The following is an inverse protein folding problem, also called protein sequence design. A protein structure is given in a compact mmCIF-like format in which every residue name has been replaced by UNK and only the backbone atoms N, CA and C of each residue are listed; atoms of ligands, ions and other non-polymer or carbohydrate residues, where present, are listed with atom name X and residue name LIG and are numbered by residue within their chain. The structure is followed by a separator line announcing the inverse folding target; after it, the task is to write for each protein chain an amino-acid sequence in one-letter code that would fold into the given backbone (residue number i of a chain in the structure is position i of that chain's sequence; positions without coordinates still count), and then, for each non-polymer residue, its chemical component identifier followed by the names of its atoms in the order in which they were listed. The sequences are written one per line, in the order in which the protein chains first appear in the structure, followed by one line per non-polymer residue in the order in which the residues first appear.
data_IF_662876524951
#
_entry.id   IF_662876524951
#
_cell.length_a   1.000
_cell.length_b   1.000
_cell.length_c   1.000
_cell.angle_alpha   90.00
_cell.angle_beta   90.00
_cell.angle_gamma   90.00
#
_symmetry.space_group_name_H-M   'P 1'
#
loop_
_entity.id
_entity.type
_entity.pdbx_description
1 polymer ?
#
# COMPACT_ATOMS: atom_id res chain seq x y z
N UNK A 1 7.38 11.66 4.91
CA UNK A 1 6.78 13.03 4.44
C UNK A 1 7.34 12.90 2.96
N UNK A 2 6.20 13.55 1.71
CA UNK A 2 6.27 12.67 0.33
C UNK A 2 7.29 13.22 -0.63
N UNK A 3 7.42 14.82 -0.49
CA UNK A 3 9.21 15.49 -1.39
C UNK A 3 9.94 15.50 -0.17
N UNK A 4 11.21 16.18 -0.74
CA UNK A 4 12.58 16.44 0.78
C UNK A 4 11.96 17.35 0.88
N UNK A 5 11.13 18.72 0.28
CA UNK A 5 10.72 19.57 1.18
C UNK A 5 9.30 19.87 1.06
N UNK A 6 9.12 21.16 1.33
CA UNK A 6 7.16 21.64 1.22
C UNK A 6 6.34 21.21 -0.32
N UNK A 7 7.14 21.26 -1.52
CA UNK A 7 6.96 21.90 -2.90
C UNK A 7 8.04 21.19 -3.74
N UNK A 8 7.26 20.32 -5.09
CA UNK A 8 8.21 19.78 -6.28
C UNK A 8 7.83 20.46 -7.24
N UNK A 9 8.59 20.67 -7.64
CA UNK A 9 8.76 21.98 -8.91
C UNK A 9 9.31 20.53 -10.44
N UNK A 10 8.40 20.84 -11.58
CA UNK A 10 8.69 20.32 -12.86
C UNK A 10 8.62 21.04 -13.91
N UNK A 11 9.97 21.77 -14.34
CA UNK A 11 9.47 22.24 -15.84
C UNK A 11 10.62 21.43 -16.99
N UNK A 12 9.66 20.68 -17.85
CA UNK A 12 9.74 20.54 -18.80
C UNK A 12 10.80 21.20 -19.84
N UNK A 13 12.03 20.24 -20.56
CA UNK A 13 12.76 20.80 -21.43
C UNK A 13 12.22 21.17 -22.46
N UNK A 14 10.77 20.29 -22.82
CA UNK A 14 9.94 20.36 -24.47
C UNK A 14 8.97 20.39 -23.78
N UNK A 15 8.16 21.41 -24.32
CA UNK A 15 6.40 21.84 -24.29
C UNK A 15 5.94 20.50 -24.90
N UNK A 16 5.18 19.74 -24.05
CA UNK A 16 4.45 18.91 -24.67
C UNK A 16 2.95 19.54 -23.82
N UNK A 17 1.74 18.78 -24.30
CA UNK A 17 0.23 18.75 -23.93
C UNK A 17 0.15 17.99 -22.84
N UNK A 18 1.30 16.91 -22.27
CA UNK A 18 0.94 15.97 -20.75
C UNK A 18 1.98 16.21 -20.21
N UNK A 19 2.24 16.19 -18.85
CA UNK A 19 3.72 15.84 -18.32
C UNK A 19 3.11 15.11 -17.52
N UNK A 20 4.52 14.36 -16.95
CA UNK A 20 4.15 12.99 -16.17
C UNK A 20 5.18 13.68 -15.31
N UNK A 21 4.59 13.57 -13.78
CA UNK A 21 5.56 13.82 -12.40
C UNK A 21 5.30 12.43 -11.97
N UNK A 22 6.71 11.47 -11.66
CA UNK A 22 6.95 10.67 -10.97
C UNK A 22 6.86 10.70 -9.13
N UNK A 23 6.05 10.11 -8.72
CA UNK A 23 6.06 10.11 -6.86
C UNK A 23 6.10 8.75 -6.50
N UNK A 24 6.96 9.01 -5.40
CA UNK A 24 7.45 8.02 -4.42
C UNK A 24 7.67 7.84 -3.12
N UNK A 25 6.56 7.44 -2.37
CA UNK A 25 6.42 8.15 -0.96
C UNK A 25 7.77 6.48 -0.71
N UNK A 26 8.02 6.91 0.65
CA UNK A 26 9.20 6.11 1.37
C UNK A 26 8.24 4.95 2.10
N UNK A 27 6.85 5.71 2.34
CA UNK A 27 5.95 5.17 3.40
C UNK A 27 4.95 4.77 3.00
N UNK A 28 3.64 4.49 3.92
CA UNK A 28 2.26 4.33 3.43
C UNK A 28 1.21 5.73 4.01
N UNK A 29 1.38 6.01 3.24
CA UNK A 29 0.88 7.71 3.81
C UNK A 29 -0.29 8.19 2.70
N UNK A 30 -1.33 8.85 3.36
CA UNK A 30 -2.01 9.54 3.20
C UNK A 30 -2.08 10.68 2.33
N UNK A 31 -1.97 11.45 1.47
CA UNK A 31 -1.37 12.66 1.33
C UNK A 31 -2.59 13.34 0.46
N UNK A 32 -2.96 14.91 0.31
CA UNK A 32 -3.38 15.76 -0.45
C UNK A 32 -2.58 16.56 -1.10
N UNK A 33 -2.59 16.55 -2.39
CA UNK A 33 -1.63 17.16 -3.53
C UNK A 33 -2.25 18.19 -3.91
N UNK A 34 -2.23 19.81 -3.02
CA UNK A 34 -2.19 21.32 -4.08
C UNK A 34 -1.52 21.26 -5.40
N UNK A 35 -2.08 20.68 -6.99
CA UNK A 35 -0.78 21.02 -7.99
C UNK A 35 -1.21 22.76 -8.79
N UNK A 36 -0.43 23.17 -9.04
CA UNK A 36 -0.50 24.39 -9.56
C UNK A 36 0.43 24.08 -11.15
N UNK A 37 -0.23 24.08 -11.95
CA UNK A 37 -0.02 23.77 -13.42
C UNK A 37 -0.16 25.30 -14.40
N UNK A 38 1.13 25.36 -15.06
CA UNK A 38 1.27 26.49 -15.95
C UNK A 38 0.42 26.07 -17.56
N UNK A 39 -0.38 26.64 -17.70
CA UNK A 39 -0.53 26.31 -19.14
C UNK A 39 -0.54 27.02 -20.07
N UNK A 40 0.25 27.39 -20.90
CA UNK A 40 0.52 28.30 -22.46
C UNK A 40 1.10 27.68 -23.62
N UNK A 41 0.69 28.53 -24.49
CA UNK A 41 1.00 28.47 -26.03
C UNK A 41 2.26 28.63 -25.74
N UNK A 42 3.41 27.91 -27.12
CA UNK A 42 5.06 27.86 -27.39
C UNK A 42 5.21 29.32 -26.91
N UNK A 43 6.19 29.71 -26.71
CA UNK A 43 6.70 31.17 -26.53
C UNK A 43 5.98 32.36 -26.06
N UNK A 44 4.75 31.96 -25.32
CA UNK A 44 3.94 32.94 -24.88
C UNK A 44 4.59 33.37 -23.51
N UNK A 45 4.94 34.56 -23.29
CA UNK A 45 4.96 34.94 -21.74
C UNK A 45 3.82 35.19 -20.98
N UNK A 46 2.72 34.62 -21.10
CA UNK A 46 1.72 34.72 -20.53
C UNK A 46 0.83 33.65 -20.01
N UNK A 47 1.25 32.93 -19.16
CA UNK A 47 0.20 31.56 -19.06
C UNK A 47 -0.94 31.77 -17.76
N UNK A 48 -2.09 30.53 -18.33
CA UNK A 48 -2.97 30.30 -17.41
C UNK A 48 -2.75 29.65 -16.32
N UNK A 49 -2.67 29.98 -15.15
CA UNK A 49 -2.50 28.63 -13.52
C UNK A 49 -3.84 28.19 -13.19
N UNK A 50 -3.40 26.67 -13.74
CA UNK A 50 -4.96 25.92 -12.90
C UNK A 50 -4.75 25.14 -12.21
N UNK A 51 -5.14 25.15 -11.01
CA UNK A 51 -5.26 24.53 -9.56
C UNK A 51 -6.16 23.57 -9.47
N UNK A 52 -5.68 22.20 -9.33
CA UNK A 52 -5.96 21.00 -8.96
C UNK A 52 -5.74 20.00 -7.51
N UNK A 53 -6.68 19.62 -6.78
CA UNK A 53 -5.85 19.15 -5.79
C UNK A 53 -6.39 17.31 -5.90
N UNK A 54 -5.20 17.08 -5.63
CA UNK A 54 -5.02 14.87 -5.83
C UNK A 54 -4.84 14.72 -4.38
N UNK A 55 -5.74 13.72 -3.91
CA UNK A 55 -5.69 12.53 -3.10
C UNK A 55 -4.70 11.31 -3.62
N UNK A 56 -3.70 11.59 -2.85
CA UNK A 56 -3.15 10.49 -2.70
C UNK A 56 -3.00 8.86 -1.86
N UNK A 57 -3.40 7.95 -2.00
CA UNK A 57 -3.90 6.99 -1.13
C UNK A 57 -2.71 6.48 -0.40
N UNK A 58 -3.30 5.85 0.83
CA UNK A 58 -2.26 5.49 1.69
C UNK A 58 -1.02 4.38 1.35
N UNK A 59 -1.72 3.50 0.48
CA UNK A 59 -1.18 2.38 -0.28
C UNK A 59 -1.07 2.23 -1.79
N UNK A 60 -1.08 3.56 -2.27
CA UNK A 60 -0.64 4.43 -3.66
C UNK A 60 0.85 3.37 -3.94
N UNK A 61 1.63 2.58 -3.43
CA UNK A 61 2.55 2.30 -3.99
C UNK A 61 2.83 0.67 -3.99
N UNK A 62 1.38 -0.19 -3.99
CA UNK A 62 0.97 -1.57 -4.63
C UNK A 62 0.14 -1.38 -5.59
N UNK A 63 0.89 -2.08 -6.26
CA UNK A 63 0.25 -2.23 -7.78
C UNK A 63 -0.46 -3.33 -7.89
N UNK A 64 -1.44 -3.55 -8.71
CA UNK A 64 -1.88 -4.95 -8.55
C UNK A 64 -1.75 -5.48 -10.09
N UNK A 65 -1.60 -6.97 -9.39
CA UNK A 65 -0.87 -7.42 -10.51
C UNK A 65 -2.52 -8.20 -11.28
N UNK A 66 -1.63 -8.40 -12.78
CA UNK A 66 -2.97 -9.30 -13.27
C UNK A 66 -3.35 -10.69 -13.33
N UNK A 67 -3.71 -11.02 -14.28
CA UNK A 67 -4.14 -12.88 -14.13
C UNK A 67 -2.87 -13.18 -14.89
N UNK A 68 -2.35 -12.74 -15.24
CA UNK A 68 -0.99 -13.60 -16.48
C UNK A 68 0.37 -12.92 -15.53
N UNK A 69 0.30 -12.59 -14.44
CA UNK A 69 1.39 -12.65 -13.58
C UNK A 69 1.26 -12.93 -12.18
N UNK A 70 0.31 -14.35 -12.22
CA UNK A 70 0.16 -15.06 -10.67
C UNK A 70 1.32 -15.26 -10.52
N UNK A 71 1.37 -14.94 -8.67
CA UNK A 71 2.84 -15.13 -7.80
C UNK A 71 3.33 -16.37 -8.10
N UNK A 72 4.60 -16.45 -8.54
CA UNK A 72 5.33 -17.41 -8.53
C UNK A 72 5.18 -18.03 -6.89
N UNK A 73 6.07 -19.56 -6.62
CA UNK A 73 5.95 -20.21 -5.96
C UNK A 73 6.34 -19.52 -4.23
N UNK A 74 6.93 -18.81 -4.46
CA UNK A 74 7.15 -17.99 -3.44
C UNK A 74 6.47 -16.70 -2.95
N UNK A 75 5.22 -17.40 -2.51
CA UNK A 75 4.03 -16.42 -1.60
C UNK A 75 4.65 -16.33 -0.63
N UNK A 76 4.48 -15.12 0.26
CA UNK A 76 4.67 -14.49 1.87
C UNK A 76 4.22 -15.79 2.45
N UNK A 77 4.63 -15.88 3.68
CA UNK A 77 4.59 -16.55 4.69
C UNK A 77 3.98 -16.10 5.88
N UNK A 78 4.43 -14.48 5.96
CA UNK A 78 3.67 -14.31 7.18
C UNK A 78 2.35 -13.70 6.50
N UNK A 79 1.53 -13.88 7.67
CA UNK A 79 0.14 -13.38 7.58
C UNK A 79 -0.90 -12.66 8.26
N UNK A 80 -1.76 -12.37 8.57
CA UNK A 80 -2.67 -12.23 9.47
C UNK A 80 -4.17 -12.24 9.30
N UNK A 81 -4.73 -13.29 9.61
CA UNK A 81 -6.22 -13.68 9.44
C UNK A 81 -7.42 -13.31 10.46
N UNK A 82 -7.98 -12.64 9.65
CA UNK A 82 -9.80 -12.39 10.43
C UNK A 82 -10.66 -13.35 10.41
N UNK A 83 -11.23 -13.60 11.42
CA UNK A 83 -12.40 -14.56 11.64
C UNK A 83 -14.33 -13.10 11.40
N UNK A 84 -15.17 -13.34 10.61
CA UNK A 84 -16.55 -12.79 11.34
C UNK A 84 -16.27 -11.42 10.51
N UNK A 85 -15.38 -11.20 9.45
CA UNK A 85 -15.16 -9.61 9.07
C UNK A 85 -16.51 -9.18 8.11
N UNK A 86 -16.14 -8.19 7.54
CA UNK A 86 -17.48 -7.70 6.75
C UNK A 86 -17.39 -8.62 5.41
N UNK A 87 -18.60 -8.10 4.36
CA UNK A 87 -18.80 -9.07 3.05
C UNK A 87 -17.63 -8.46 2.28
N UNK A 88 -17.82 -9.43 1.32
CA UNK A 88 -16.33 -8.75 -0.07
C UNK A 88 -16.54 -7.52 -0.44
N UNK A 89 -18.14 -6.93 -0.43
CA UNK A 89 -18.40 -6.17 -1.37
C UNK A 89 -17.93 -4.70 0.07
N UNK A 90 -17.49 -4.91 1.28
CA UNK A 90 -16.32 -3.78 1.62
C UNK A 90 -15.09 -3.36 1.72
N UNK A 91 -14.56 -4.75 1.53
CA UNK A 91 -13.12 -5.15 1.22
C UNK A 91 -13.06 -4.32 -0.37
N UNK A 92 -13.73 -4.50 -1.18
CA UNK A 92 -13.81 -3.90 -2.55
C UNK A 92 -13.98 -2.52 -2.22
N UNK A 93 -14.81 -1.94 -1.89
CA UNK A 93 -14.64 -0.05 -1.31
C UNK A 93 -13.52 -0.09 -0.66
N UNK A 94 -12.84 -0.64 0.22
CA UNK A 94 -11.64 0.16 1.10
C UNK A 94 -10.41 -0.58 0.00
N UNK A 95 -10.31 -1.01 -1.02
CA UNK A 95 -9.65 -1.06 -1.77
C UNK A 95 -9.19 -0.01 -2.65
N UNK A 96 -11.01 0.45 -3.54
CA UNK A 96 -10.91 1.83 -4.03
C UNK A 96 -10.42 2.83 -3.73
N UNK A 97 -10.69 3.00 -1.99
CA UNK A 97 -10.36 3.96 -1.09
C UNK A 97 -8.66 4.08 -0.52
N UNK A 98 -8.41 3.44 -0.17
CA UNK A 98 -6.80 2.80 0.09
C UNK A 98 -5.42 2.45 -0.71
N UNK A 99 -5.61 2.04 -1.54
CA UNK A 99 -5.01 1.92 -3.09
C UNK A 99 -5.25 2.94 -4.32
N UNK A 100 -4.69 2.86 -5.29
CA UNK A 100 -4.43 3.14 -6.18
C UNK A 100 -4.85 2.56 -7.83
N UNK A 101 -5.68 1.52 -7.20
CA UNK A 101 -6.54 0.90 -7.96
C UNK A 101 -7.66 1.49 -8.31
N UNK A 102 -9.00 0.71 -9.01
CA UNK A 102 -10.29 0.52 -9.76
C UNK A 102 -10.47 -1.09 -9.24
N UNK A 103 -11.60 -1.57 -8.61
CA UNK A 103 -11.22 -2.64 -8.16
C UNK A 103 -12.07 -3.70 -9.44
N UNK A 104 -13.08 -2.74 -9.86
CA UNK A 104 -13.01 -3.33 -11.19
C UNK A 104 -12.47 -4.12 -12.58
N UNK A 105 -11.37 -3.42 -12.23
CA UNK A 105 -9.86 -3.94 -13.20
C UNK A 105 -9.16 -5.10 -12.63
N UNK A 106 -9.32 -5.22 -11.39
CA UNK A 106 -8.70 -6.44 -10.86
C UNK A 106 -9.54 -7.13 -10.24
N UNK A 107 -10.78 -7.21 -10.27
CA UNK A 107 -12.09 -8.35 -10.13
C UNK A 107 -11.95 -9.70 -10.74
N UNK A 108 -11.32 -10.66 -10.20
CA UNK A 108 -11.48 -12.03 -10.80
C UNK A 108 -12.26 -12.88 -10.15
N UNK A 109 -12.42 -13.87 -10.39
CA UNK A 109 -13.23 -14.82 -9.66
C UNK A 109 -12.66 -15.71 -8.74
N UNK A 110 -11.02 -15.62 -8.65
CA UNK A 110 -10.98 -15.71 -7.11
C UNK A 110 -11.09 -14.97 -6.40
N UNK A 111 -11.39 -14.76 -4.96
CA UNK A 111 -11.21 -13.78 -3.96
C UNK A 111 -10.28 -13.92 -3.69
N UNK A 112 -8.97 -13.52 -4.49
CA UNK A 112 -7.48 -13.36 -4.01
C UNK A 112 -6.78 -12.17 -5.17
N UNK A 113 -6.68 -11.02 -4.35
CA UNK A 113 -6.08 -9.72 -4.93
C UNK A 113 -4.84 -9.81 -4.53
N UNK A 114 -3.63 -10.01 -5.49
CA UNK A 114 -2.25 -9.72 -5.68
C UNK A 114 -1.68 -8.53 -5.92
N UNK A 115 -0.76 -7.93 -4.72
CA UNK A 115 -0.57 -6.80 -5.43
C UNK A 115 1.15 -6.85 -5.44
N UNK A 116 1.71 -6.19 -5.77
CA UNK A 116 3.22 -5.83 -5.70
C UNK A 116 4.43 -4.19 -5.40
N UNK A 117 4.88 -4.51 -4.45
CA UNK A 117 5.62 -3.17 -3.75
C UNK A 117 5.91 -2.56 -5.07
N UNK A 118 6.13 -1.40 -5.16
CA UNK A 118 6.95 -0.53 -6.09
C UNK A 118 8.26 -0.26 -5.18
N UNK A 119 7.96 -0.61 -4.30
CA UNK A 119 9.57 -0.01 -3.63
C UNK A 119 10.57 -1.12 -2.85
N UNK A 120 10.19 -1.91 -3.35
CA UNK A 120 11.28 -3.25 -3.29
C UNK A 120 10.85 -4.78 -3.75
N UNK A 121 9.51 -4.83 -4.79
CA UNK A 121 9.21 -5.56 -5.30
C UNK A 121 8.55 -7.04 -4.54
N UNK A 122 8.00 -6.48 -3.49
CA UNK A 122 7.29 -7.59 -1.81
C UNK A 122 5.69 -8.26 -2.67
N UNK A 123 5.29 -9.00 -2.21
CA UNK A 123 4.29 -9.26 -2.70
C UNK A 123 3.21 -8.90 -1.29
N UNK A 124 1.96 -8.51 -1.83
CA UNK A 124 0.91 -8.61 -0.39
C UNK A 124 -0.19 -9.43 -1.27
N UNK A 125 -0.89 -10.25 -0.63
CA UNK A 125 -2.18 -10.63 -0.80
C UNK A 125 -3.02 -10.41 -0.08
N UNK A 126 -4.22 -10.56 -0.53
CA UNK A 126 -5.50 -10.27 0.33
C UNK A 126 -6.40 -11.19 -0.22
N UNK A 127 -6.54 -12.32 0.51
CA UNK A 127 -7.21 -13.25 0.92
C UNK A 127 -8.57 -13.34 0.84
N UNK A 128 -9.92 -13.14 -0.04
CA UNK A 128 -11.21 -12.80 0.81
C UNK A 128 -12.29 -14.47 0.69
N UNK A 129 -12.34 -14.54 2.11
CA UNK A 129 -13.34 -16.16 2.18
C UNK A 129 -14.64 -15.66 2.34
N UNK A 130 -15.41 -16.72 2.40
CA UNK A 130 -16.79 -16.57 3.07
C UNK A 130 -16.87 -15.93 4.48
N UNK A 131 -15.65 -16.37 5.48
CA UNK A 131 -15.48 -16.68 6.96
C UNK A 131 -14.71 -15.93 7.08
N UNK A 132 -13.47 -15.96 6.24
CA UNK A 132 -12.24 -15.44 7.00
C UNK A 132 -11.50 -14.74 6.01
N UNK A 133 -10.75 -13.25 6.09
CA UNK A 133 -10.16 -12.13 5.49
C UNK A 133 -9.08 -12.31 5.75
N UNK A 134 -7.44 -12.77 4.88
CA UNK A 134 -6.80 -12.88 5.50
C UNK A 134 -5.40 -11.91 4.67
N UNK A 135 -5.01 -11.78 4.72
CA UNK A 135 -3.75 -10.46 4.45
C UNK A 135 -2.43 -11.29 4.14
N UNK A 136 -1.64 -11.80 3.61
CA UNK A 136 -0.74 -12.34 3.27
C UNK A 136 0.76 -11.01 3.24
N UNK A 137 1.64 -10.53 3.88
CA UNK A 137 2.92 -10.02 3.84
C UNK A 137 3.67 -10.70 4.88
N UNK A 138 5.11 -10.80 4.47
CA UNK A 138 6.11 -10.87 4.96
C UNK A 138 6.91 -10.21 6.35
N UNK A 139 6.48 -8.55 6.01
CA UNK A 139 5.98 -7.36 6.52
C UNK A 139 5.29 -7.22 7.63
N UNK A 140 5.30 -7.33 9.12
CA UNK A 140 4.61 -7.33 9.97
C UNK A 140 4.05 -5.79 10.43
N UNK A 141 5.20 -5.26 10.12
CA UNK A 141 4.33 -3.46 9.69
C UNK A 141 3.41 -3.01 8.82
N UNK A 142 3.82 -3.72 7.92
CA UNK A 142 2.81 -3.56 6.36
C UNK A 142 1.39 -3.84 7.50
N UNK A 143 1.69 -5.15 7.60
CA UNK A 143 0.20 -5.92 8.00
C UNK A 143 -0.54 -5.57 8.99
N UNK A 144 0.17 -4.93 10.03
CA UNK A 144 -0.35 -4.04 11.07
C UNK A 144 -1.04 -3.00 10.57
N UNK A 145 -0.24 -1.92 9.77
CA UNK A 145 -0.95 -0.66 8.99
C UNK A 145 -2.19 -0.87 8.34
N UNK A 146 -2.35 -2.31 7.43
CA UNK A 146 -3.75 -2.91 6.89
C UNK A 146 -4.36 -3.15 7.50
N UNK A 147 -3.87 -3.48 8.82
CA UNK A 147 -5.56 -4.07 9.71
C UNK A 147 -5.62 -2.84 10.39
N UNK A 148 -5.13 -1.95 10.95
CA UNK A 148 -6.04 -0.66 11.46
C UNK A 148 -6.52 0.22 10.29
N UNK A 149 -5.96 0.01 8.88
CA UNK A 149 -6.66 1.25 8.17
C UNK A 149 -7.75 0.73 7.84
N UNK A 150 -8.09 -0.93 7.47
CA UNK A 150 -9.00 -1.78 7.47
C UNK A 150 -10.27 -1.48 8.40
N UNK A 151 -9.78 -1.70 9.64
CA UNK A 151 -10.68 -1.36 11.17
C UNK A 151 -11.01 -0.17 11.11
N UNK A 152 -10.54 0.65 10.44
CA UNK A 152 -11.02 2.17 10.56
C UNK A 152 -12.15 2.64 9.59
N UNK A 153 -11.75 2.25 8.56
CA UNK A 153 -12.29 2.30 7.53
C UNK A 153 -14.04 1.30 7.76
N UNK A 154 -14.07 -0.07 7.88
CA UNK A 154 -14.56 -0.40 8.13
C UNK A 154 -15.88 -0.64 9.94
N UNK A 155 -15.04 0.68 10.74
CA UNK A 155 -15.73 1.22 11.90
C UNK A 155 -16.02 0.24 13.28
N UNK A 156 -14.53 -0.68 12.96
CA UNK A 156 -14.71 -1.77 13.83
C UNK A 156 -13.88 -1.48 15.10
N UNK A 157 -14.73 -1.64 16.33
CA UNK A 157 -14.11 -1.19 17.43
C UNK A 157 -13.16 -1.65 17.84
N UNK A 158 -13.37 -3.20 17.76
CA UNK A 158 -12.49 -4.43 18.03
C UNK A 158 -12.39 -5.30 17.02
N UNK A 159 -11.57 -6.18 16.45
CA UNK A 159 -11.07 -6.86 15.55
C UNK A 159 -10.14 -7.83 16.22
N UNK A 160 -10.51 -9.02 16.23
CA UNK A 160 -9.72 -10.06 16.95
C UNK A 160 -8.92 -10.84 15.52
N UNK A 161 -7.78 -10.95 15.77
CA UNK A 161 -6.98 -11.41 14.96
C UNK A 161 -5.82 -12.00 14.96
N UNK A 162 -5.85 -13.42 14.26
CA UNK A 162 -4.39 -14.06 14.40
C UNK A 162 -2.92 -14.14 13.39
N UNK A 163 -2.24 -13.56 14.02
CA UNK A 163 -0.96 -13.28 13.34
C UNK A 163 0.23 -14.45 13.13
N UNK A 164 0.93 -14.71 11.80
CA UNK A 164 1.66 -16.11 12.07
C UNK A 164 2.84 -15.17 11.00
N UNK A 165 3.81 -15.21 11.49
CA UNK A 165 5.27 -14.52 10.99
C UNK A 165 6.62 -15.45 11.33
N UNK A 166 6.84 -16.51 10.88
CA UNK A 166 7.50 -17.55 11.34
C UNK A 166 8.90 -16.97 11.26
N UNK A 167 9.03 -16.77 10.21
CA UNK A 167 11.03 -15.72 10.40
C UNK A 167 11.12 -14.69 11.29
N UNK A 168 10.21 -13.90 11.66
CA UNK A 168 10.22 -13.08 12.96
C UNK A 168 10.26 -13.53 14.12
N UNK A 169 9.38 -14.28 14.24
CA UNK A 169 9.54 -15.10 15.60
C UNK A 169 10.81 -16.28 15.83
N UNK A 170 11.25 -16.88 14.49
CA UNK A 170 13.00 -16.99 14.52
C UNK A 170 13.66 -15.65 15.28
N UNK A 171 14.06 -14.74 14.15
CA UNK A 171 14.51 -13.80 14.72
C UNK A 171 14.83 -13.51 16.04
N UNK A 172 13.33 -13.30 16.42
CA UNK A 172 13.16 -12.86 17.82
C UNK A 172 13.86 -13.93 19.11
N UNK A 173 14.01 -15.30 18.79
CA UNK A 173 13.93 -16.31 19.23
C UNK A 173 15.80 -15.76 19.83
N UNK A 174 16.09 -15.83 18.62
CA UNK A 174 18.09 -15.61 18.29
C UNK A 174 17.81 -14.35 19.05
N UNK A 175 17.21 -13.12 18.84
CA UNK A 175 17.81 -12.19 20.16
C UNK A 175 17.70 -12.27 21.48
N UNK A 176 16.96 -13.37 21.46
CA UNK A 176 16.20 -13.57 23.33
C UNK A 176 17.63 -14.15 23.89
N UNK A 177 18.03 -15.35 23.14
CA UNK A 177 18.92 -16.26 23.73
C UNK A 177 20.11 -15.19 23.93
N UNK A 178 20.88 -14.41 22.72
CA UNK A 178 21.82 -13.87 22.91
C UNK A 178 21.53 -13.01 24.22
N UNK A 179 20.34 -12.17 24.29
CA UNK A 179 20.16 -11.69 25.69
C UNK A 179 20.44 -12.53 27.05
N UNK A 180 19.98 -13.91 27.04
CA UNK A 180 20.35 -14.50 27.86
C UNK A 180 21.46 -14.92 28.25
N UNK A 181 22.47 -15.09 27.24
CA UNK A 181 24.01 -15.28 27.65
C UNK A 181 24.04 -13.95 28.12
N UNK A 182 24.30 -12.93 27.80
CA UNK A 182 24.49 -11.56 27.87
C UNK A 182 24.40 -11.38 29.84
N UNK A 183 23.28 -11.68 30.14
CA UNK A 183 22.62 -11.57 31.34
C UNK A 183 23.23 -12.51 32.55
N UNK A 184 24.00 -13.78 31.66
CA UNK A 184 24.50 -14.46 32.42
C UNK A 184 26.00 -14.88 32.90
N UNK A 185 26.58 -13.39 31.83
CA UNK A 185 27.88 -12.92 32.28
C UNK A 185 28.06 -11.87 33.09
N UNK A 186 27.22 -11.68 32.94
CA UNK A 186 27.27 -9.93 34.18
C UNK A 186 27.20 -10.30 35.32
#
# INVERSE_FOLDING_TARGET
QLFEGESHFVCPKEQSPSVSVPISPKEDVFAELALKVFVGLRNSSVYYLKELDYKLPRFSMYVPLTSDQEPAKDSPQGHVTFNGGPNAAKIERWLDSSFNVLFEAIKNDKMTFSFRSLRDDSLLLICVNKQEIKFRTDCMQLAGDLVQDFSEFASLAQLESTAHFPQEMENFKEVVQVVERHNETR
#
